data_IF_527026599814
#
_entry.id   IF_527026599814
#
_cell.length_a   1.000
_cell.length_b   1.000
_cell.length_c   1.000
_cell.angle_alpha   90.00
_cell.angle_beta   90.00
_cell.angle_gamma   90.00
#
_symmetry.space_group_name_H-M   'P 1'
#
loop_
_entity.id
_entity.type
_entity.pdbx_description
1 polymer ?
#
# COMPACT_ATOMS: atom_id res chain seq x y z
N UNK A 1 9.48 14.71 -11.22
CA UNK A 1 8.67 13.84 -10.33
C UNK A 1 9.35 13.04 -9.24
N UNK A 2 8.78 13.24 -8.27
CA UNK A 2 9.74 12.48 -7.24
C UNK A 2 9.01 10.72 -7.04
N UNK A 3 10.15 10.26 -6.47
CA UNK A 3 9.59 8.37 -6.68
C UNK A 3 8.51 8.57 -5.56
N UNK A 4 7.41 7.80 -5.72
CA UNK A 4 6.28 7.62 -4.98
C UNK A 4 6.14 6.72 -4.37
N UNK A 5 5.64 6.74 -2.63
CA UNK A 5 5.49 5.26 -2.37
C UNK A 5 3.79 5.43 -2.21
N UNK A 6 3.22 4.23 -2.08
CA UNK A 6 2.13 3.48 -2.53
C UNK A 6 2.30 2.27 -3.60
N UNK A 7 1.05 1.70 -4.09
CA UNK A 7 1.42 0.85 -5.08
C UNK A 7 2.48 1.14 -6.30
N UNK A 8 3.67 0.16 -6.14
CA UNK A 8 3.28 -1.42 -5.80
C UNK A 8 3.89 -1.41 -4.52
N UNK A 9 4.50 -0.46 -3.71
CA UNK A 9 4.92 -0.81 -2.25
C UNK A 9 3.68 -0.43 -1.14
N UNK A 10 4.04 -0.94 0.15
CA UNK A 10 3.61 -0.78 1.43
C UNK A 10 3.45 0.68 1.62
N UNK A 11 5.12 1.01 1.65
CA UNK A 11 4.96 2.54 2.26
C UNK A 11 4.52 3.60 1.32
N UNK A 12 3.29 4.10 1.77
CA UNK A 12 3.17 5.72 1.54
C UNK A 12 3.70 6.66 1.72
N UNK A 13 3.73 8.08 0.56
CA UNK A 13 4.04 9.01 0.56
C UNK A 13 3.44 10.19 1.01
N UNK A 14 4.10 11.36 1.19
CA UNK A 14 2.83 12.56 1.49
C UNK A 14 2.28 12.91 0.08
N UNK A 15 2.72 12.32 -1.34
CA UNK A 15 2.27 12.93 -2.11
C UNK A 15 0.32 12.72 -2.50
N UNK A 16 -0.02 13.97 -3.30
CA UNK A 16 -1.82 13.00 -3.65
C UNK A 16 -2.00 13.69 -4.66
N UNK A 17 -2.97 12.83 -5.34
CA UNK A 17 -3.46 13.23 -6.72
C UNK A 17 -3.51 14.54 -7.40
N UNK A 18 -3.39 15.98 -6.61
CA UNK A 18 -3.92 16.76 -6.42
C UNK A 18 -5.39 17.36 -7.10
N UNK A 19 -5.59 18.41 -7.52
CA UNK A 19 -6.63 18.73 -7.49
C UNK A 19 -7.93 18.61 -7.88
N UNK A 20 -8.97 17.53 -8.04
CA UNK A 20 -9.67 16.74 -8.88
C UNK A 20 -9.11 16.10 -9.59
N UNK A 21 -7.77 15.63 -9.25
CA UNK A 21 -7.42 14.48 -10.15
C UNK A 21 -7.50 12.69 -9.44
N UNK A 22 -7.82 12.03 -10.16
CA UNK A 22 -7.81 10.95 -9.74
C UNK A 22 -6.92 9.97 -10.08
N UNK A 23 -6.12 9.09 -8.91
CA UNK A 23 -5.13 7.63 -9.58
C UNK A 23 -6.06 6.72 -8.67
N UNK A 24 -5.62 5.29 -9.88
CA UNK A 24 -6.06 4.30 -9.62
C UNK A 24 -5.68 3.68 -9.78
N UNK A 25 -5.07 2.54 -9.06
CA UNK A 25 -4.34 1.31 -9.38
C UNK A 25 -5.39 -0.04 -8.90
N UNK A 26 -4.90 -0.77 -10.17
CA UNK A 26 -5.66 -2.30 -10.03
C UNK A 26 -4.14 -3.05 -10.31
N UNK A 27 -4.33 -4.39 -9.18
CA UNK A 27 -3.44 -4.91 -9.09
C UNK A 27 -3.75 -6.80 -9.03
N UNK A 28 -2.58 -7.27 -9.12
CA UNK A 28 -2.28 -8.56 -8.76
C UNK A 28 -1.26 -8.80 -7.70
N UNK A 29 -1.62 -9.52 -6.52
CA UNK A 29 -0.87 -9.08 -5.10
C UNK A 29 -1.34 -10.53 -4.71
N UNK A 30 0.13 -11.45 -4.57
CA UNK A 30 0.25 -12.75 -4.31
C UNK A 30 1.15 -12.89 -3.00
N UNK A 31 0.58 -13.64 -2.14
CA UNK A 31 1.20 -13.93 -0.82
C UNK A 31 1.48 -15.69 -1.07
N UNK A 32 3.04 -15.71 -0.95
CA UNK A 32 3.35 -17.36 -0.69
C UNK A 32 3.57 -17.59 0.63
N UNK A 33 3.05 -18.79 0.92
CA UNK A 33 3.74 -19.02 2.70
C UNK A 33 4.07 -20.68 2.02
N UNK A 34 4.42 -20.96 3.18
CA UNK A 34 4.88 -22.71 3.36
C UNK A 34 3.57 -23.27 3.61
N UNK A 35 3.17 -24.04 1.87
CA UNK A 35 1.94 -24.85 2.20
C UNK A 35 0.68 -23.84 2.16
N UNK A 36 0.92 -22.60 2.25
CA UNK A 36 -0.59 -21.74 1.67
C UNK A 36 -0.04 -20.66 0.92
N UNK A 37 -1.48 -20.23 0.25
CA UNK A 37 -1.46 -18.75 -0.34
C UNK A 37 -2.74 -18.01 -0.39
N UNK A 38 -2.06 -16.55 -0.35
CA UNK A 38 -3.34 -15.61 -0.31
C UNK A 38 -3.09 -14.69 -1.65
N UNK A 39 -3.86 -14.39 -2.37
CA UNK A 39 -4.12 -13.77 -3.59
C UNK A 39 -4.95 -12.46 -3.26
N UNK A 40 -5.08 -11.16 -3.76
CA UNK A 40 -5.36 -10.19 -4.21
C UNK A 40 -5.61 -10.09 -5.22
N UNK A 41 -6.89 -10.44 -5.75
CA UNK A 41 -7.04 -9.84 -7.56
C UNK A 41 -8.58 -9.49 -8.02
N UNK A 42 -9.02 -8.74 -8.16
CA UNK A 42 -8.14 -7.26 -7.89
C UNK A 42 -8.21 -6.96 -7.03
N UNK A 43 -6.76 -6.57 -6.58
CA UNK A 43 -6.31 -5.46 -5.52
C UNK A 43 -6.74 -4.01 -6.25
N UNK A 44 -7.59 -3.34 -5.33
CA UNK A 44 -7.81 -2.18 -6.37
C UNK A 44 -7.79 -0.87 -4.83
N UNK A 45 -7.15 0.08 -5.29
CA UNK A 45 -6.92 1.45 -5.11
C UNK A 45 -7.28 2.55 -5.72
N UNK A 46 -8.32 3.52 -4.93
CA UNK A 46 -8.68 4.77 -5.78
C UNK A 46 -8.60 5.42 -4.84
N UNK A 47 -7.85 6.58 -5.32
CA UNK A 47 -7.47 8.05 -4.89
C UNK A 47 -8.10 9.19 -5.79
N UNK A 48 -8.54 10.05 -4.53
CA UNK A 48 -9.46 11.83 -5.39
C UNK A 48 -8.28 12.65 -4.86
N UNK A 49 -7.66 13.44 -5.33
CA UNK A 49 -7.34 14.66 -4.70
C UNK A 49 -9.10 15.66 -4.43
N UNK A 50 -8.86 16.52 -3.40
CA UNK A 50 -9.11 17.44 -2.57
C UNK A 50 -8.53 18.47 -2.78
N UNK A 51 -8.07 19.58 -3.60
CA UNK A 51 -7.13 20.53 -3.65
C UNK A 51 -5.86 19.69 -3.38
N UNK A 52 -4.53 20.23 -3.27
CA UNK A 52 -3.57 19.56 -4.00
C UNK A 52 -2.96 19.12 -2.54
N UNK A 53 -3.78 19.60 -1.37
CA UNK A 53 -3.39 19.06 -0.09
C UNK A 53 -4.01 17.77 0.21
N UNK A 54 -4.82 17.40 -0.10
CA UNK A 54 -6.06 16.42 0.29
C UNK A 54 -5.68 15.25 -0.50
N UNK A 55 -6.12 13.87 0.13
CA UNK A 55 -6.54 12.88 -0.86
C UNK A 55 -7.79 12.08 -0.22
N UNK A 56 -8.31 11.35 -0.70
CA UNK A 56 -9.91 10.99 -0.32
C UNK A 56 -8.96 9.70 -1.01
N UNK A 57 -9.25 8.00 0.10
CA UNK A 57 -8.57 7.21 -0.47
C UNK A 57 -9.82 6.09 -0.24
N UNK A 58 -9.98 4.87 -1.46
CA UNK A 58 -11.30 3.95 -1.23
C UNK A 58 -10.18 2.38 -1.30
N UNK A 59 -9.75 1.89 -0.64
CA UNK A 59 -9.12 0.60 -1.24
C UNK A 59 -10.01 -0.82 -0.74
N UNK A 60 -9.79 -1.90 -1.40
CA UNK A 60 -10.25 -3.26 -1.29
C UNK A 60 -9.96 -4.33 -2.36
N UNK A 61 -9.91 -5.78 -2.19
CA UNK A 61 -9.38 -6.54 -2.46
C UNK A 61 -10.63 -7.73 -2.56
N UNK A 62 -10.38 -8.21 -3.58
CA UNK A 62 -11.08 -10.13 -3.87
C UNK A 62 -9.62 -10.83 -3.65
N UNK A 63 -10.21 -11.56 -2.74
CA UNK A 63 -9.09 -12.31 -1.83
C UNK A 63 -9.39 -14.18 -2.22
N UNK A 64 -8.08 -14.72 -2.75
CA UNK A 64 -8.47 -16.10 -2.68
C UNK A 64 -7.37 -16.13 -1.85
N UNK A 65 -8.08 -17.43 -0.37
CA UNK A 65 -7.11 -18.07 0.21
C UNK A 65 -6.93 -19.68 -0.27
N UNK A 66 -5.87 -20.09 0.19
CA UNK A 66 -5.62 -21.89 -0.10
C UNK A 66 -4.62 -21.68 0.83
N UNK A 67 -5.31 -22.85 1.97
CA UNK A 67 -4.85 -23.49 3.02
C UNK A 67 -4.40 -25.17 2.63
N UNK A 68 -3.07 -25.77 2.70
CA UNK A 68 -2.57 -26.92 2.04
C UNK A 68 -3.31 -27.70 1.24
N UNK A 69 -3.74 -28.65 1.29
CA UNK A 69 -4.60 -29.74 0.32
C UNK A 69 -6.04 -28.94 0.18
N UNK A 70 -6.84 -28.45 1.27
CA UNK A 70 -8.01 -27.80 1.30
C UNK A 70 -8.35 -26.68 -0.31
N UNK A 71 -9.84 -27.14 -0.33
CA UNK A 71 -10.11 -25.93 -1.68
C UNK A 71 -9.74 -24.37 -0.65
N UNK A 72 -9.49 -23.79 -2.12
CA UNK A 72 -9.54 -22.48 -2.32
C UNK A 72 -10.63 -21.75 -1.81
N UNK A 73 -10.38 -20.88 -1.05
CA UNK A 73 -11.61 -20.00 -0.02
C UNK A 73 -11.75 -18.49 -1.66
N UNK A 74 -12.77 -17.86 -1.37
CA UNK A 74 -13.00 -16.51 -2.23
C UNK A 74 -13.80 -15.91 -1.29
N UNK A 75 -13.28 -14.52 -1.07
CA UNK A 75 -14.14 -13.45 -1.03
C UNK A 75 -13.69 -12.39 -0.79
N UNK A 76 -14.64 -11.12 -0.40
CA UNK A 76 -14.15 -9.69 -0.41
C UNK A 76 -13.40 -9.35 1.03
N UNK A 77 -12.24 -8.78 0.76
CA UNK A 77 -11.61 -8.25 2.25
C UNK A 77 -12.05 -7.08 2.77
N UNK A 78 -11.86 -6.37 3.59
CA UNK A 78 -11.87 -5.27 4.40
C UNK A 78 -12.55 -4.08 3.40
N UNK A 79 -13.28 -3.21 3.56
CA UNK A 79 -12.98 -1.87 3.06
C UNK A 79 -12.09 -0.95 3.89
N UNK A 80 -11.37 -0.18 2.83
CA UNK A 80 -10.56 0.62 3.96
C UNK A 80 -10.95 2.23 3.17
N UNK A 81 -10.68 2.92 3.94
CA UNK A 81 -11.15 4.34 4.00
C UNK A 81 -9.92 5.57 4.58
N UNK A 82 -9.94 6.01 3.88
CA UNK A 82 -8.19 6.95 4.26
C UNK A 82 -8.94 8.62 3.54
N UNK A 83 -7.96 9.37 4.54
CA UNK A 83 -7.97 10.25 4.56
C UNK A 83 -6.18 11.17 4.32
N UNK A 84 -5.64 11.25 3.43
CA UNK A 84 -4.30 12.29 3.36
C UNK A 84 -4.31 13.30 3.79
N UNK A 85 -3.51 13.87 4.27
CA UNK A 85 -3.80 15.48 4.39
C UNK A 85 -2.22 15.68 4.67
N UNK A 86 -1.17 16.53 3.25
CA UNK A 86 -0.01 16.95 3.76
C UNK A 86 0.24 18.11 4.14
N UNK A 87 0.37 18.20 5.68
CA UNK A 87 0.16 19.59 5.95
C UNK A 87 1.51 20.54 5.66
N UNK A 88 2.86 19.82 5.58
CA UNK A 88 4.06 20.22 5.11
C UNK A 88 4.65 20.27 3.64
N UNK A 89 4.47 21.05 2.60
CA UNK A 89 5.54 20.77 2.10
C UNK A 89 6.60 21.97 1.61
N UNK A 90 7.71 21.51 1.34
CA UNK A 90 8.85 22.83 1.14
C UNK A 90 9.83 21.93 0.07
N UNK A 91 9.42 22.84 -1.33
CA UNK A 91 10.30 22.48 -2.69
C UNK A 91 11.88 22.88 -2.35
N UNK A 92 11.87 23.74 -1.28
CA UNK A 92 13.62 24.13 -0.78
C UNK A 92 14.68 23.41 -0.83
N UNK A 93 14.35 22.49 0.46
CA UNK A 93 14.70 21.80 0.71
C UNK A 93 14.66 20.18 0.46
N UNK A 94 13.17 19.72 -0.33
CA UNK A 94 12.70 18.84 -0.93
C UNK A 94 11.47 18.08 0.37
N UNK A 95 11.47 18.35 1.23
CA UNK A 95 10.43 17.85 2.33
C UNK A 95 9.32 17.87 2.58
N UNK A 96 8.70 16.85 2.64
CA UNK A 96 6.79 16.62 1.97
C UNK A 96 6.53 15.89 3.65
N UNK A 97 5.65 16.26 4.50
CA UNK A 97 5.33 15.64 5.75
C UNK A 97 3.81 15.22 5.24
N UNK A 98 3.11 14.21 5.69
CA UNK A 98 1.45 14.26 5.67
C UNK A 98 1.51 13.37 6.79
N UNK A 99 -0.44 13.40 7.02
CA UNK A 99 -0.77 12.17 8.21
C UNK A 99 -1.98 11.42 7.40
N UNK A 100 -1.84 10.28 7.43
CA UNK A 100 -2.80 9.10 6.59
C UNK A 100 -3.88 8.31 7.36
N UNK A 101 -4.52 9.08 8.43
CA UNK A 101 -5.42 7.96 9.05
C UNK A 101 -6.06 7.45 8.10
N UNK A 102 -6.47 5.94 8.09
CA UNK A 102 -7.31 4.67 7.21
C UNK A 102 -8.03 3.79 8.33
N UNK A 103 -9.16 3.47 8.35
CA UNK A 103 -10.29 2.86 8.38
C UNK A 103 -9.93 1.53 7.80
N UNK A 104 -10.42 0.68 8.56
CA UNK A 104 -10.73 -0.56 7.71
C UNK A 104 -11.78 -1.38 8.61
N UNK A 105 -13.25 -1.61 7.82
CA UNK A 105 -14.18 -2.24 7.65
C UNK A 105 -14.64 -3.45 7.32
N UNK A 106 -15.16 -4.08 8.57
CA UNK A 106 -15.71 -5.58 7.38
C UNK A 106 -16.84 -5.45 6.26
N UNK A 107 -16.85 -5.77 5.36
CA UNK A 107 -17.91 -5.42 4.29
C UNK A 107 -19.12 -6.88 4.62
N UNK A 108 -20.40 -6.37 4.22
CA UNK A 108 -21.14 -7.50 4.71
C UNK A 108 -21.48 -8.50 4.35
N UNK A 109 -20.30 -9.20 3.29
CA UNK A 109 -20.43 -10.72 3.11
C UNK A 109 -20.23 -11.37 4.36
N UNK A 110 -20.04 -12.82 4.24
CA UNK A 110 -19.24 -13.62 5.06
C UNK A 110 -17.80 -13.83 5.32
N UNK A 111 -16.98 -13.07 4.38
CA UNK A 111 -15.68 -13.29 4.54
C UNK A 111 -14.83 -13.49 6.11
N UNK A 112 -15.55 -12.78 7.05
CA UNK A 112 -15.09 -13.06 8.45
C UNK A 112 -15.31 -14.55 9.03
N UNK A 113 -17.05 -14.68 8.87
CA UNK A 113 -17.29 -16.28 9.08
C UNK A 113 -16.18 -17.05 8.43
N UNK A 114 -15.76 -16.92 7.41
CA UNK A 114 -14.45 -18.16 6.66
C UNK A 114 -13.48 -17.52 6.85
N UNK A 115 -13.02 -16.97 7.26
CA UNK A 115 -11.48 -16.59 8.02
C UNK A 115 -11.10 -15.56 6.83
N UNK A 116 -11.74 -15.09 5.74
CA UNK A 116 -11.25 -14.89 4.72
C UNK A 116 -10.52 -12.84 4.72
N UNK A 117 -11.40 -12.55 5.99
CA UNK A 117 -11.66 -11.29 6.82
C UNK A 117 -10.71 -11.22 8.01
N UNK A 118 -10.05 -10.30 8.49
CA UNK A 118 -10.21 -10.38 10.56
C UNK A 118 -11.08 -9.57 10.58
N UNK A 119 -12.21 -10.06 11.76
CA UNK A 119 -12.76 -9.38 12.89
C UNK A 119 -12.65 -7.51 12.66
N UNK A 120 -14.07 -7.07 12.95
CA UNK A 120 -13.81 -5.97 13.56
C UNK A 120 -13.45 -4.58 13.14
N UNK A 121 -13.05 -3.60 13.43
CA UNK A 121 -12.58 -2.86 12.44
C UNK A 121 -11.15 -2.24 12.95
N UNK A 122 -10.53 -1.53 12.21
CA UNK A 122 -9.31 -0.93 12.61
C UNK A 122 -8.84 0.29 11.99
N UNK A 123 -8.48 1.27 12.78
CA UNK A 123 -7.92 2.35 12.39
C UNK A 123 -6.08 2.77 12.35
N UNK A 124 -5.85 2.68 11.32
CA UNK A 124 -4.21 3.19 11.45
C UNK A 124 -4.21 4.73 10.90
N UNK A 125 -2.97 5.02 11.50
CA UNK A 125 -2.30 6.29 11.77
C UNK A 125 -1.20 6.69 11.07
N UNK A 126 -0.30 6.32 10.47
CA UNK A 126 0.67 6.83 9.76
C UNK A 126 0.96 8.59 9.78
N UNK A 127 2.12 8.81 10.07
CA UNK A 127 2.77 9.80 9.24
C UNK A 127 3.48 9.33 8.65
N UNK A 128 3.74 10.03 7.29
CA UNK A 128 4.39 10.17 6.25
C UNK A 128 5.12 11.19 5.75
N UNK A 129 6.75 10.75 5.36
CA UNK A 129 7.99 12.03 5.11
C UNK A 129 8.40 11.30 3.74
N UNK A 130 8.64 12.81 2.91
CA UNK A 130 9.41 11.93 1.60
C UNK A 130 10.62 13.39 1.81
N UNK A 131 11.90 12.63 1.30
CA UNK A 131 12.82 13.71 1.40
C UNK A 131 13.89 13.55 -0.21
N UNK A 132 13.87 14.38 -0.47
CA UNK A 132 14.95 14.25 -2.16
C UNK A 132 16.06 14.98 -1.75
N UNK A 133 16.94 13.09 -1.93
CA UNK A 133 18.61 13.72 -2.02
C UNK A 133 19.26 13.58 -3.72
N UNK A 134 19.44 14.67 -4.02
CA UNK A 134 19.94 14.68 -5.75
C UNK A 134 19.01 13.81 -6.23
N UNK A 135 19.73 12.66 -6.60
CA UNK A 135 18.73 11.85 -7.89
C UNK A 135 18.12 10.98 -6.86
N UNK A 136 18.29 10.60 -6.05
CA UNK A 136 17.57 9.53 -4.98
C UNK A 136 16.20 10.16 -4.54
N UNK A 137 15.11 9.56 -3.99
CA UNK A 137 14.10 10.01 -3.30
C UNK A 137 13.98 9.15 -2.49
N UNK A 138 13.39 9.20 -0.94
CA UNK A 138 13.70 8.63 0.16
C UNK A 138 11.50 9.15 0.66
N UNK A 139 11.17 7.77 1.36
CA UNK A 139 9.98 8.07 2.00
C UNK A 139 10.09 7.30 3.12
N UNK A 140 9.38 7.52 4.30
CA UNK A 140 9.06 6.91 5.38
C UNK A 140 7.87 6.54 6.07
N UNK A 141 7.37 5.75 6.54
CA UNK A 141 6.41 6.14 7.62
C UNK A 141 6.73 5.40 8.78
N UNK A 142 5.58 6.32 9.90
CA UNK A 142 5.70 5.06 11.13
C UNK A 142 4.18 5.56 11.81
N UNK A 143 3.19 4.74 12.04
CA UNK A 143 2.43 4.39 12.41
C UNK A 143 1.75 3.11 13.68
N UNK A 144 0.65 4.05 14.00
CA UNK A 144 -0.05 3.29 15.35
C UNK A 144 -1.44 2.56 14.72
N UNK A 145 -1.79 1.14 14.89
CA UNK A 145 -2.91 0.87 14.03
C UNK A 145 -3.30 0.23 15.53
N UNK A 146 -4.99 1.20 15.92
CA UNK A 146 -5.71 0.73 16.71
C UNK A 146 -6.63 -0.60 16.36
N UNK A 147 -6.68 -1.30 16.72
CA UNK A 147 -7.87 -2.68 16.57
C UNK A 147 -8.86 -2.83 17.33
N UNK A 148 -9.77 -2.67 17.10
CA UNK A 148 -11.08 -3.21 17.91
C UNK A 148 -11.48 -4.42 18.40
N UNK A 149 -11.21 -5.68 17.58
CA UNK A 149 -11.34 -7.11 18.18
C UNK A 149 -9.83 -7.83 18.28
N UNK A 150 -8.66 -7.19 18.64
CA UNK A 150 -7.68 -7.35 18.63
C UNK A 150 -6.63 -6.66 19.50
N UNK A 151 -4.97 -6.95 19.72
CA UNK A 151 -3.90 -6.26 20.06
C UNK A 151 -3.72 -5.11 18.80
N UNK A 152 -3.21 -4.14 19.72
CA UNK A 152 -3.05 -2.86 19.01
C UNK A 152 -1.66 -2.87 18.33
N UNK A 153 -1.42 -2.49 17.05
CA UNK A 153 -0.17 -3.07 16.22
C UNK A 153 0.64 -1.68 15.78
N UNK A 154 1.48 -1.80 15.35
CA UNK A 154 2.65 -0.68 14.66
C UNK A 154 2.90 -1.02 13.41
N UNK A 155 3.19 0.02 12.82
CA UNK A 155 3.81 0.24 10.93
C UNK A 155 4.88 1.01 11.03
N UNK A 156 6.18 0.03 9.82
CA UNK A 156 7.28 0.72 10.10
C UNK A 156 7.69 0.87 8.10
N UNK A 157 7.79 1.77 7.30
CA UNK A 157 8.37 1.53 6.30
C UNK A 157 9.44 2.37 5.84
N UNK A 158 10.03 2.24 4.90
CA UNK A 158 11.37 2.81 4.39
C UNK A 158 11.32 2.58 2.82
N UNK A 159 10.87 3.54 1.99
CA UNK A 159 11.48 3.22 0.16
C UNK A 159 12.82 4.43 -0.33
N UNK A 160 13.49 3.76 -1.09
CA UNK A 160 14.15 4.52 -1.66
C UNK A 160 14.17 3.95 -2.87
N UNK A 161 13.81 5.62 -3.65
CA UNK A 161 14.09 5.20 -5.23
C UNK A 161 14.67 5.81 -6.45
N UNK A 162 14.53 5.84 -7.26
CA UNK A 162 15.47 6.48 -8.70
C UNK A 162 14.89 6.57 -9.64
N UNK A 163 14.57 7.77 -10.56
CA UNK A 163 14.24 7.73 -11.80
C UNK A 163 15.56 7.41 -12.52
N UNK A 164 15.95 5.95 -13.23
CA UNK A 164 16.59 5.26 -13.98
C UNK A 164 16.79 5.99 -15.64
N UNK A 165 15.20 6.52 -16.04
CA UNK A 165 14.96 7.19 -17.02
C UNK A 165 13.99 7.97 -16.95
N UNK A 166 13.24 8.90 -17.79
CA UNK A 166 12.39 9.73 -17.82
C UNK A 166 10.83 8.39 -17.89
N UNK A 167 11.25 7.24 -18.24
CA UNK A 167 9.87 6.40 -18.06
C UNK A 167 10.01 5.30 -17.08
N UNK A 168 11.66 5.02 -16.74
CA UNK A 168 11.45 3.91 -15.64
C UNK A 168 11.72 4.48 -14.14
N UNK A 169 11.47 4.51 -13.23
CA UNK A 169 11.28 4.58 -12.15
C UNK A 169 12.24 2.80 -10.74
N UNK A 170 13.35 2.96 -10.11
CA UNK A 170 13.19 1.90 -9.41
C UNK A 170 13.32 1.79 -8.34
N UNK A 171 12.76 1.38 -7.38
CA UNK A 171 12.49 1.33 -6.60
C UNK A 171 12.62 0.09 -5.08
N UNK A 172 13.41 0.05 -3.96
CA UNK A 172 13.24 -0.65 -2.60
C UNK A 172 12.90 -0.38 -1.43
N UNK A 173 12.17 -1.57 -1.42
CA UNK A 173 11.80 -1.26 0.15
C UNK A 173 11.84 -2.07 1.42
N UNK A 174 11.80 -1.30 2.37
CA UNK A 174 12.44 -2.30 4.24
C UNK A 174 10.66 -1.95 4.43
N UNK A 175 9.99 -2.99 4.75
CA UNK A 175 8.12 -2.29 5.29
C UNK A 175 8.92 -3.82 6.45
N UNK A 176 7.80 -2.91 7.82
CA UNK A 176 7.64 -3.88 9.14
C UNK A 176 6.18 -3.48 9.80
N UNK A 177 5.59 -4.53 10.07
CA UNK A 177 4.03 -4.47 10.46
C UNK A 177 4.55 -5.81 12.04
N UNK A 178 3.69 -5.08 12.31
CA UNK A 178 3.24 -6.05 14.54
C UNK A 178 2.35 -5.71 15.45
N UNK A 179 2.42 -6.67 16.01
CA UNK A 179 1.76 -6.00 17.32
C UNK A 179 2.62 -5.42 18.59
N UNK A 180 2.54 -4.96 19.35
CA UNK A 180 2.87 -4.37 20.71
C UNK A 180 3.23 -5.58 21.64
N UNK A 181 2.30 -6.34 22.04
CA UNK A 181 2.43 -7.66 22.93
C UNK A 181 2.27 -8.75 22.38
N UNK A 182 2.56 -8.92 21.54
CA UNK A 182 2.50 -9.89 20.53
C UNK A 182 4.07 -10.22 19.76
N UNK A 183 4.64 -12.04 19.57
CA UNK A 183 5.83 -12.01 19.08
C UNK A 183 5.10 -11.86 17.66
N UNK A 184 4.51 -11.32 16.79
CA UNK A 184 3.85 -11.19 15.11
C UNK A 184 4.31 -9.99 15.47
N UNK A 185 5.92 -10.01 14.20
CA UNK A 185 6.11 -8.75 13.22
C UNK A 185 6.48 -9.21 12.13
N UNK A 186 5.88 -8.64 11.05
CA UNK A 186 6.28 -9.07 9.86
C UNK A 186 7.36 -8.07 9.15
N UNK A 187 8.44 -8.36 8.36
CA UNK A 187 9.59 -7.63 8.14
C UNK A 187 9.91 -7.84 6.64
N UNK A 188 9.32 -7.50 5.31
CA UNK A 188 9.54 -7.19 4.11
C UNK A 188 10.88 -6.82 3.51
N UNK A 189 11.26 -7.54 2.41
CA UNK A 189 12.15 -6.66 1.87
C UNK A 189 11.94 -6.93 0.28
N UNK A 190 11.56 -5.55 -0.38
CA UNK A 190 11.19 -6.20 -1.57
C UNK A 190 12.04 -5.18 -3.12
N UNK A 191 11.83 -5.00 -3.92
CA UNK A 191 11.98 -4.04 -4.76
C UNK A 191 11.76 -4.29 -5.98
N UNK A 192 10.84 -3.00 -6.63
CA UNK A 192 10.03 -2.79 -7.99
C UNK A 192 10.22 -1.84 -9.06
N UNK A 193 9.36 -1.56 -9.55
CA UNK A 193 10.10 -0.49 -10.95
C UNK A 193 8.39 0.03 -11.19
N UNK A 194 8.14 1.04 -11.42
CA UNK A 194 7.11 1.91 -12.28
C UNK A 194 7.41 2.36 -13.56
N UNK A 195 6.74 1.68 -14.70
CA UNK A 195 7.31 2.00 -16.08
C UNK A 195 6.07 2.87 -16.71
N UNK A 196 6.15 3.93 -17.09
CA UNK A 196 5.70 5.19 -17.75
C UNK A 196 5.08 4.30 -19.09
N UNK A 197 4.01 3.92 -19.29
CA UNK A 197 4.00 3.89 -20.65
C UNK A 197 3.03 4.67 -21.47
N UNK A 198 2.33 4.73 -21.52
CA UNK A 198 1.57 6.44 -22.25
C UNK A 198 0.63 6.91 -21.37
N UNK A 199 0.64 8.29 -21.10
CA UNK A 199 -0.75 8.78 -20.47
C UNK A 199 -2.04 8.33 -20.55
N UNK A 200 -2.68 7.83 -19.70
CA UNK A 200 -2.41 8.24 -18.50
C UNK A 200 -2.14 6.86 -17.68
N UNK A 201 -1.14 5.59 -17.90
CA UNK A 201 -0.88 4.23 -17.82
C UNK A 201 0.36 4.00 -17.18
N UNK A 202 0.45 3.70 -16.37
CA UNK A 202 1.28 3.19 -15.52
C UNK A 202 1.92 1.70 -15.32
N UNK A 203 2.30 0.83 -15.35
CA UNK A 203 2.96 -0.37 -14.90
C UNK A 203 3.67 -0.65 -13.56
N UNK A 204 3.04 -0.99 -13.19
CA UNK A 204 3.67 -1.42 -11.67
C UNK A 204 3.93 -2.80 -11.34
N UNK A 205 5.59 -2.88 -10.97
CA UNK A 205 5.75 -4.38 -10.76
C UNK A 205 6.45 -4.49 -9.46
N UNK A 206 6.59 -5.22 -8.64
CA UNK A 206 7.10 -5.65 -7.03
C UNK A 206 7.25 -7.09 -6.56
N UNK A 207 8.65 -7.41 -6.16
CA UNK A 207 8.46 -8.57 -5.96
C UNK A 207 9.79 -8.40 -4.84
N UNK A 208 8.95 -9.54 -3.71
CA UNK A 208 9.65 -9.68 -2.18
C UNK A 208 9.85 -10.96 -1.60
N UNK A 209 10.27 -10.75 -0.69
CA UNK A 209 9.78 -11.75 0.45
C UNK A 209 10.35 -11.11 1.97
N UNK A 210 9.73 -11.59 2.91
CA UNK A 210 9.95 -11.55 4.50
C UNK A 210 11.35 -12.10 5.15
N UNK A 211 11.98 -11.46 5.55
CA UNK A 211 13.04 -11.57 6.25
C UNK A 211 13.62 -12.53 6.97
N UNK A 212 12.35 -13.16 7.42
CA UNK A 212 12.67 -13.62 8.70
C UNK A 212 11.33 -14.90 8.33
N UNK A 213 11.32 -15.68 6.79
CA UNK A 213 10.31 -16.06 6.52
C UNK A 213 9.44 -17.56 7.05
N UNK A 214 10.04 -18.26 7.24
CA UNK A 214 9.90 -19.73 7.21
C UNK A 214 9.39 -20.38 9.05
N UNK A 215 9.80 -19.45 9.87
CA UNK A 215 9.26 -19.97 10.98
C UNK A 215 8.38 -19.63 12.11
N UNK A 216 7.75 -18.33 11.38
CA UNK A 216 6.61 -17.69 11.91
C UNK A 216 5.42 -17.54 11.07
N UNK A 217 4.90 -17.90 10.30
CA UNK A 217 4.11 -18.00 9.44
C UNK A 217 4.00 -16.81 8.59
N UNK A 218 5.07 -16.49 8.21
CA UNK A 218 5.59 -14.95 7.24
C UNK A 218 5.56 -15.15 6.01
N UNK A 219 4.72 -15.10 4.86
CA UNK A 219 5.42 -14.91 3.18
C UNK A 219 6.93 -15.15 2.95
N UNK A 220 6.82 -16.51 2.50
CA UNK A 220 8.74 -16.50 1.29
C UNK A 220 9.03 -15.28 0.36
N UNK A 221 7.55 -15.29 -0.19
CA UNK A 221 7.38 -14.33 -1.88
C UNK A 221 6.39 -13.62 -1.13
N UNK A 222 6.42 -12.40 -1.79
CA UNK A 222 5.36 -10.89 -1.79
C UNK A 222 5.48 -10.32 -3.15
N UNK A 223 4.80 -10.17 -4.00
CA UNK A 223 4.82 -9.71 -5.17
C UNK A 223 3.55 -8.74 -5.57
N UNK A 224 4.05 -7.80 -6.73
CA UNK A 224 2.70 -6.85 -7.34
C UNK A 224 2.96 -6.83 -8.30
N UNK A 225 1.85 -6.77 -9.42
CA UNK A 225 1.58 -6.32 -10.77
C UNK A 225 0.44 -6.38 -10.89
N UNK A 226 0.71 -4.53 -11.35
CA UNK A 226 -0.68 -3.66 -11.44
C UNK A 226 -0.39 -2.84 -12.63
N UNK A 227 -1.38 -1.67 -12.71
CA UNK A 227 -1.72 -0.88 -13.46
C UNK A 227 -2.06 0.49 -12.38
N UNK A 228 -1.60 1.61 -12.73
CA UNK A 228 -2.04 2.84 -12.41
C UNK A 228 -2.29 3.43 -13.21
N UNK A 229 -3.71 4.17 -13.31
CA UNK A 229 -4.36 5.03 -14.09
C UNK A 229 -4.42 6.57 -13.63
N UNK A 230 -3.93 7.40 -13.85
CA UNK A 230 -3.65 8.74 -14.07
C UNK A 230 -4.33 9.90 -14.23
N UNK A 231 -5.98 10.10 -13.99
CA UNK A 231 -6.75 10.59 -14.74
C UNK A 231 -6.92 12.11 -14.22
N UNK A 232 -6.60 12.75 -15.12
CA UNK A 232 -6.89 14.33 -14.59
C UNK A 232 -8.04 14.84 -14.51
N UNK A 233 -8.84 16.03 -14.00
CA UNK A 233 -10.18 16.22 -14.13
C UNK A 233 -10.75 16.54 -15.37
N UNK A 234 -11.59 16.02 -15.83
CA UNK A 234 -12.55 16.36 -17.14
C UNK A 234 -12.70 18.19 -16.87
N UNK A 235 -12.41 18.91 -18.39
CA UNK A 235 -12.99 20.46 -18.15
C UNK A 235 -14.15 19.88 -18.15
N UNK A 236 -15.54 21.12 -17.54
CA UNK A 236 -16.53 21.56 -17.21
C UNK A 236 -17.12 21.91 -18.81
N UNK A 237 -17.81 21.04 -19.37
CA UNK A 237 -18.73 21.37 -20.70
C UNK A 237 -19.72 22.62 -20.31
#
# INVERSE_FOLDING_TARGET
>A
MRAQGGPPYYTNDPGTPGNRNWEINLGYMPFLFNGSSTTHTPDIDINYGLGDRIQLTYENAWLRDKDGTNAAQYGVGQDQLGVKWRFYDNDRNGLAISVFPQLSINNPDDSVARGIAPPGASLIVPVEFSKKLGPVDINWELGYNAVHLGPDGWLAGFVVGRDLTKKLELDAEFYGLGTFHHSYNQQTLDAGVRYKLRPPFILLLMAGRSVAPARNGQPYFVGYFGMQFLLPPKPFE
#
